data_IF_923292201754
#
_entry.id   IF_923292201754
#
_cell.length_a   1.000
_cell.length_b   1.000
_cell.length_c   1.000
_cell.angle_alpha   90.00
_cell.angle_beta   90.00
_cell.angle_gamma   90.00
#
_symmetry.space_group_name_H-M   'P 1'
#
loop_
_entity.id
_entity.type
_entity.pdbx_description
1 polymer ?
#
# COMPACT_ATOMS: atom_id res chain seq x y z
N UNK A 1 -15.14 18.07 26.89
CA UNK A 1 -15.19 19.04 26.35
C UNK A 1 -15.08 20.97 27.47
N UNK A 2 -13.80 20.95 26.30
CA UNK A 2 -12.61 21.95 27.03
C UNK A 2 -13.32 23.41 26.12
N UNK A 3 -13.32 24.45 26.98
CA UNK A 3 -13.55 25.45 26.31
C UNK A 3 -12.14 26.61 26.80
N UNK A 4 -11.51 26.88 26.26
CA UNK A 4 -10.23 27.68 26.34
C UNK A 4 -10.96 29.05 26.00
N UNK A 5 -11.10 30.08 26.17
CA UNK A 5 -11.37 31.68 25.99
C UNK A 5 -10.13 32.12 25.81
N UNK A 6 -9.12 33.21 25.34
CA UNK A 6 -8.18 34.04 25.49
C UNK A 6 -9.41 35.26 25.03
N UNK A 7 -8.93 36.43 25.66
CA UNK A 7 -9.71 37.41 25.64
C UNK A 7 -8.89 38.75 24.83
N UNK A 8 -9.71 38.73 23.19
CA UNK A 8 -9.07 40.24 22.21
C UNK A 8 -10.54 40.31 22.09
N UNK A 9 -11.29 41.50 22.16
CA UNK A 9 -12.49 42.36 21.54
C UNK A 9 -12.59 41.93 20.31
N UNK A 10 -13.68 41.78 20.26
CA UNK A 10 -14.95 41.49 18.75
C UNK A 10 -14.94 40.84 18.13
N UNK A 11 -15.64 39.74 18.57
CA UNK A 11 -16.32 38.67 17.27
C UNK A 11 -17.49 38.35 17.41
N UNK A 12 -18.62 38.36 16.27
CA UNK A 12 -19.90 37.84 16.46
C UNK A 12 -19.54 36.42 16.66
N UNK A 13 -20.36 35.69 18.18
CA UNK A 13 -20.37 34.58 18.37
C UNK A 13 -21.17 33.97 17.60
N UNK A 14 -21.28 33.17 16.22
CA UNK A 14 -21.74 32.02 15.64
C UNK A 14 -21.67 31.03 16.13
N UNK A 15 -23.12 30.86 16.94
CA UNK A 15 -23.57 29.73 17.52
C UNK A 15 -23.67 28.41 16.76
N UNK A 16 -22.78 27.70 16.59
CA UNK A 16 -23.69 26.21 15.76
C UNK A 16 -24.01 25.59 16.29
N UNK A 17 -25.75 25.78 16.53
CA UNK A 17 -25.77 24.77 16.82
C UNK A 17 -26.01 23.07 16.15
N UNK A 18 -25.04 22.50 16.81
CA UNK A 18 -24.67 20.95 16.51
C UNK A 18 -25.82 20.60 16.52
N UNK A 19 -26.84 20.28 15.83
CA UNK A 19 -28.21 19.28 15.50
C UNK A 19 -27.80 17.90 15.17
N UNK A 20 -27.49 17.10 16.06
CA UNK A 20 -26.96 15.48 15.87
C UNK A 20 -28.58 15.30 15.49
N UNK A 21 -28.76 15.43 14.21
CA UNK A 21 -29.88 14.14 13.71
C UNK A 21 -29.34 12.99 13.23
N UNK A 22 -29.27 12.33 14.10
CA UNK A 22 -29.24 10.77 13.95
C UNK A 22 -30.27 10.41 12.63
N UNK A 23 -29.58 10.46 11.48
CA UNK A 23 -29.44 9.87 10.38
C UNK A 23 -29.34 8.39 10.83
N UNK A 24 -30.38 7.61 10.93
CA UNK A 24 -30.95 6.22 10.59
C UNK A 24 -30.21 6.13 9.57
N UNK A 25 -28.90 5.64 9.31
CA UNK A 25 -28.45 5.02 8.29
C UNK A 25 -28.73 3.50 7.77
N UNK A 26 -29.90 3.64 6.79
CA UNK A 26 -30.86 1.79 6.62
C UNK A 26 -29.21 1.22 6.40
N UNK A 27 -28.81 0.11 7.11
CA UNK A 27 -27.78 -0.85 6.55
C UNK A 27 -28.74 -1.32 5.29
N UNK A 28 -28.26 -1.28 4.12
CA UNK A 28 -28.66 -1.95 3.13
C UNK A 28 -28.28 -3.49 3.05
N UNK A 29 -28.92 -4.18 3.48
CA UNK A 29 -28.33 -5.87 3.61
C UNK A 29 -27.54 -6.00 2.33
N UNK A 30 -26.59 -6.33 2.44
CA UNK A 30 -25.30 -6.86 1.18
C UNK A 30 -26.22 -7.26 0.23
N UNK A 31 -25.85 -7.33 -1.05
CA UNK A 31 -26.70 -7.41 -1.84
C UNK A 31 -25.71 -9.07 -2.36
N UNK A 32 -26.61 -10.14 -1.86
CA UNK A 32 -25.82 -11.57 -2.02
C UNK A 32 -26.42 -12.34 -3.92
N UNK A 33 -25.32 -12.02 -4.09
CA UNK A 33 -25.08 -12.84 -5.54
C UNK A 33 -24.89 -14.34 -5.56
N UNK A 34 -26.22 -14.66 -5.58
CA UNK A 34 -26.39 -16.47 -5.89
C UNK A 34 -26.00 -16.78 -6.68
N UNK A 35 -25.19 -17.69 -7.16
CA UNK A 35 -24.62 -18.40 -8.09
C UNK A 35 -25.44 -20.18 -8.07
N UNK A 36 -26.35 -20.65 -8.83
CA UNK A 36 -26.22 -21.95 -8.47
C UNK A 36 -25.78 -22.71 -9.54
N UNK A 37 -24.83 -23.83 -8.69
CA UNK A 37 -23.83 -24.75 -9.39
C UNK A 37 -24.49 -26.29 -9.08
N UNK A 38 -25.19 -26.61 -10.40
CA UNK A 38 -25.20 -27.84 -10.35
C UNK A 38 -23.64 -28.39 -10.40
N UNK A 39 -23.91 -29.66 -9.22
CA UNK A 39 -23.36 -30.47 -8.95
C UNK A 39 -23.29 -31.81 -9.53
N UNK A 40 -22.85 -33.00 -10.28
CA UNK A 40 -23.57 -33.95 -10.73
C UNK A 40 -23.09 -34.58 -9.37
N UNK A 41 -24.29 -35.36 -8.77
CA UNK A 41 -24.00 -36.04 -7.62
C UNK A 41 -23.66 -37.59 -8.49
N UNK A 42 -22.45 -38.30 -8.31
CA UNK A 42 -21.80 -39.24 -8.46
C UNK A 42 -22.34 -40.33 -7.77
N UNK A 43 -23.35 -40.22 -7.04
CA UNK A 43 -24.17 -41.45 -6.55
C UNK A 43 -25.37 -42.12 -6.94
N UNK A 44 -25.82 -43.50 -7.12
CA UNK A 44 -26.99 -44.15 -7.39
C UNK A 44 -28.41 -43.93 -6.53
N UNK A 45 -28.09 -42.50 -6.32
CA UNK A 45 -29.65 -42.28 -5.47
C UNK A 45 -30.84 -41.78 -6.43
N UNK A 46 -31.86 -42.11 -5.97
CA UNK A 46 -33.16 -42.09 -6.60
C UNK A 46 -33.62 -40.46 -7.34
N UNK A 47 -34.15 -40.32 -7.92
CA UNK A 47 -34.23 -38.58 -8.89
C UNK A 47 -34.81 -37.90 -8.06
N UNK A 48 -35.52 -37.77 -7.10
CA UNK A 48 -36.46 -36.81 -6.29
C UNK A 48 -36.15 -35.82 -5.45
N UNK A 49 -34.74 -35.83 -4.85
CA UNK A 49 -34.52 -34.23 -4.47
C UNK A 49 -33.27 -33.74 -4.92
N UNK A 50 -33.31 -32.80 -5.81
CA UNK A 50 -32.27 -32.20 -6.41
C UNK A 50 -31.89 -31.58 -5.42
N UNK A 51 -30.81 -31.13 -4.76
CA UNK A 51 -30.11 -30.29 -3.29
C UNK A 51 -29.57 -29.30 -3.83
N UNK A 52 -30.27 -28.71 -4.39
CA UNK A 52 -29.73 -27.16 -4.85
C UNK A 52 -28.89 -26.46 -3.90
N UNK A 53 -27.49 -26.71 -3.94
CA UNK A 53 -26.48 -26.26 -2.63
C UNK A 53 -26.44 -24.72 -3.29
N UNK A 54 -26.93 -23.71 -3.09
CA UNK A 54 -26.69 -22.36 -3.00
C UNK A 54 -25.17 -21.82 -2.17
N UNK A 55 -23.87 -22.08 -3.24
CA UNK A 55 -22.43 -21.42 -2.63
C UNK A 55 -22.98 -20.13 -3.06
N UNK A 56 -23.02 -19.20 -1.57
CA UNK A 56 -23.16 -18.45 -1.34
C UNK A 56 -21.23 -17.79 -1.72
N UNK A 57 -21.21 -17.43 -2.75
CA UNK A 57 -19.83 -16.68 -2.79
C UNK A 57 -19.52 -15.56 -2.14
N UNK A 58 -19.21 -15.22 -0.83
CA UNK A 58 -19.02 -14.13 -0.48
C UNK A 58 -18.82 -12.72 -1.44
N UNK A 59 -19.27 -12.04 -1.90
CA UNK A 59 -18.59 -10.81 -2.02
C UNK A 59 -18.30 -9.95 -1.83
N UNK A 60 -17.72 -10.15 -0.58
CA UNK A 60 -16.68 -9.70 0.34
C UNK A 60 -15.60 -9.78 0.35
N UNK A 61 -15.05 -9.96 -1.07
CA UNK A 61 -13.55 -10.04 -1.41
C UNK A 61 -12.41 -9.35 -0.77
N UNK A 62 -11.65 -9.16 -0.04
CA UNK A 62 -10.64 -8.35 0.05
C UNK A 62 -9.25 -8.60 -0.32
N UNK A 63 -8.40 -7.91 -1.10
CA UNK A 63 -7.65 -8.19 -1.16
C UNK A 63 -5.92 -7.31 -0.13
N UNK A 64 -4.78 -7.56 0.21
CA UNK A 64 -3.97 -7.44 0.39
C UNK A 64 -2.96 -7.44 -0.26
N UNK A 65 -2.59 -6.21 -0.46
CA UNK A 65 -0.91 -6.18 -1.07
C UNK A 65 0.19 -5.69 -0.08
N UNK A 66 1.53 -6.43 0.25
CA UNK A 66 2.33 -5.83 1.20
C UNK A 66 3.70 -5.92 0.22
N UNK A 67 4.24 -4.78 -0.32
CA UNK A 67 5.87 -4.10 -0.25
C UNK A 67 6.87 -4.42 0.43
N UNK A 68 7.68 -4.85 0.35
CA UNK A 68 8.64 -5.34 1.66
C UNK A 68 10.13 -4.27 0.82
N UNK A 69 10.26 -3.01 0.95
CA UNK A 69 11.78 -2.33 0.52
C UNK A 69 12.72 -2.65 1.48
N UNK A 70 13.59 -3.91 0.47
CA UNK A 70 14.52 -4.46 1.19
C UNK A 70 15.60 -3.82 1.29
N UNK A 71 16.31 -3.57 0.33
CA UNK A 71 17.79 -2.46 -0.15
C UNK A 71 17.92 -1.71 -1.12
N UNK A 72 18.52 -0.35 -0.34
CA UNK A 72 18.98 0.46 -1.31
C UNK A 72 20.81 0.58 -1.26
N UNK A 73 20.78 0.99 -2.99
CA UNK A 73 22.94 1.37 -3.13
C UNK A 73 22.60 2.40 -3.75
N UNK A 74 23.87 3.15 -3.01
CA UNK A 74 24.16 4.13 -3.72
C UNK A 74 25.67 4.26 -3.74
N UNK A 75 26.41 2.85 -3.75
CA UNK A 75 27.84 3.27 -3.28
C UNK A 75 28.78 4.16 -3.72
N UNK A 76 28.42 5.07 -4.81
CA UNK A 76 29.17 5.98 -4.84
C UNK A 76 28.74 7.69 -4.43
N UNK A 77 27.56 7.26 -3.49
CA UNK A 77 27.32 8.35 -2.38
C UNK A 77 26.96 9.61 -3.62
N UNK A 78 25.91 9.08 -4.70
CA UNK A 78 25.64 10.45 -5.87
C UNK A 78 24.19 11.09 -5.39
N UNK A 79 24.07 12.22 -5.38
CA UNK A 79 22.94 12.71 -5.60
C UNK A 79 22.53 12.61 -7.10
N UNK A 80 20.87 13.07 -7.49
CA UNK A 80 20.47 12.86 -8.38
C UNK A 80 21.33 13.88 -10.00
N UNK A 81 21.89 14.45 -9.66
CA UNK A 81 22.70 15.70 -10.52
C UNK A 81 24.40 14.52 -10.41
N UNK A 82 24.27 13.72 -9.88
CA UNK A 82 25.81 12.76 -10.08
C UNK A 82 26.78 13.80 -9.04
N UNK A 83 26.60 14.89 -8.49
CA UNK A 83 27.32 14.89 -7.39
C UNK A 83 27.80 14.44 -6.09
N UNK A 84 28.29 14.51 -5.37
CA UNK A 84 28.56 13.74 -3.81
C UNK A 84 27.49 14.36 -3.30
N UNK A 85 26.92 13.32 -2.34
CA UNK A 85 25.96 14.10 -1.12
C UNK A 85 26.46 14.57 -0.07
N UNK A 86 27.58 14.16 0.05
CA UNK A 86 28.67 15.65 1.17
C UNK A 86 29.76 15.68 0.34
N UNK A 87 30.89 16.36 1.02
CA UNK A 87 32.01 16.75 0.69
C UNK A 87 32.85 15.82 1.57
N UNK A 88 32.42 15.78 2.44
CA UNK A 88 33.15 14.69 3.72
C UNK A 88 33.13 13.30 4.74
N UNK A 89 31.31 13.69 4.08
CA UNK A 89 31.01 12.43 4.52
C UNK A 89 30.18 11.61 3.37
N UNK A 90 29.61 10.71 3.97
CA UNK A 90 28.82 9.83 3.22
C UNK A 90 27.39 10.43 3.41
N UNK A 91 26.47 10.01 2.61
CA UNK A 91 25.11 10.58 2.44
C UNK A 91 24.20 10.21 4.25
N UNK A 92 23.42 11.51 4.14
CA UNK A 92 22.18 11.14 5.16
C UNK A 92 20.79 10.73 4.36
N UNK A 93 21.07 9.70 4.15
CA UNK A 93 19.68 8.92 3.31
C UNK A 93 18.18 9.43 4.21
N UNK A 94 16.78 9.60 3.77
CA UNK A 94 15.88 9.00 3.85
C UNK A 94 14.67 8.88 2.93
N UNK A 95 13.97 7.42 2.78
CA UNK A 95 12.78 7.22 2.07
C UNK A 95 11.70 7.50 2.54
N UNK A 96 10.89 8.77 1.21
CA UNK A 96 9.95 8.31 1.45
C UNK A 96 8.98 7.82 -0.03
N UNK A 97 7.69 7.49 0.61
CA UNK A 97 7.06 6.41 -0.19
C UNK A 97 5.47 6.75 -0.40
N UNK A 98 5.09 6.25 -1.52
CA UNK A 98 3.31 6.43 -1.94
C UNK A 98 2.68 5.07 -2.59
N UNK A 99 2.01 4.26 -2.41
CA UNK A 99 1.69 2.74 -3.45
C UNK A 99 0.74 3.61 -4.09
N UNK A 100 0.65 4.16 -5.10
CA UNK A 100 -0.11 4.91 -6.32
C UNK A 100 -1.09 3.18 -7.07
N UNK A 101 -2.54 3.64 -6.38
CA UNK A 101 -3.15 2.46 -6.15
C UNK A 101 -4.65 3.41 -7.77
N UNK A 102 -4.53 4.50 -7.81
CA UNK A 102 -5.53 5.01 -8.41
C UNK A 102 -5.01 5.18 -9.93
N UNK A 103 -3.55 5.81 -10.09
CA UNK A 103 -2.92 5.81 -11.40
C UNK A 103 -1.18 4.99 -11.77
N UNK A 104 -1.75 3.94 -11.31
CA UNK A 104 -0.41 3.50 -11.10
C UNK A 104 0.14 3.03 -12.48
N UNK A 105 -0.16 3.31 -13.87
CA UNK A 105 0.89 3.23 -15.57
C UNK A 105 1.08 5.08 -15.63
N UNK A 106 0.56 6.14 -14.51
CA UNK A 106 0.96 7.06 -14.88
C UNK A 106 2.27 7.45 -14.51
N UNK A 107 2.82 8.24 -15.65
CA UNK A 107 4.65 9.41 -15.24
C UNK A 107 4.54 9.28 -13.77
N UNK A 108 6.18 9.41 -13.47
CA UNK A 108 6.28 10.02 -11.74
C UNK A 108 5.64 11.56 -11.73
N UNK A 109 5.27 11.97 -10.88
CA UNK A 109 4.91 11.24 -9.52
C UNK A 109 3.66 10.61 -9.54
N UNK A 110 2.83 10.40 -10.68
CA UNK A 110 1.44 9.37 -10.99
C UNK A 110 0.24 10.78 -9.97
N UNK A 111 -0.24 9.79 -9.17
CA UNK A 111 -1.42 10.38 -8.47
C UNK A 111 -1.17 11.66 -6.91
N UNK A 112 0.22 10.87 -6.63
CA UNK A 112 0.77 11.50 -5.93
C UNK A 112 1.04 13.13 -6.06
N UNK A 113 1.10 13.82 -4.50
CA UNK A 113 1.36 15.01 -4.47
C UNK A 113 2.53 15.12 -2.99
N UNK A 114 3.04 16.02 -3.45
CA UNK A 114 4.33 15.85 -2.69
C UNK A 114 4.01 15.86 -0.97
N UNK A 115 2.88 16.08 -0.56
CA UNK A 115 2.16 16.11 0.71
C UNK A 115 2.11 14.40 0.98
N UNK A 116 1.69 13.71 -0.28
CA UNK A 116 1.20 12.06 0.25
C UNK A 116 2.56 11.05 0.40
N UNK A 117 3.92 11.85 0.22
CA UNK A 117 4.94 10.69 0.22
C UNK A 117 5.19 10.89 1.70
N UNK A 118 5.14 9.20 2.82
CA UNK A 118 5.47 9.85 4.08
C UNK A 118 6.31 9.01 3.79
N UNK A 119 7.41 9.71 4.90
CA UNK A 119 9.02 9.16 5.11
C UNK A 119 8.66 7.52 6.38
N UNK A 120 9.48 6.90 5.64
CA UNK A 120 9.68 5.50 6.21
C UNK A 120 10.62 4.33 6.86
N UNK A 121 11.74 5.75 6.48
CA UNK A 121 13.26 5.18 6.73
C UNK A 121 14.06 6.32 7.06
N UNK A 122 15.01 5.97 7.36
CA UNK A 122 16.41 7.39 7.57
C UNK A 122 17.72 6.46 8.41
N UNK A 123 18.72 6.92 7.37
CA UNK A 123 19.40 6.72 8.15
C UNK A 123 21.28 7.96 7.66
N UNK A 124 21.68 7.71 8.60
CA UNK A 124 22.76 8.49 8.37
C UNK A 124 24.59 8.32 8.36
N UNK A 125 25.28 8.96 7.42
CA UNK A 125 26.38 8.95 7.33
C UNK A 125 26.53 7.43 6.45
N UNK A 126 25.54 6.77 5.71
CA UNK A 126 25.61 5.84 4.93
C UNK A 126 25.43 5.57 3.63
N UNK A 127 25.67 5.33 2.50
CA UNK A 127 25.85 5.21 1.52
C UNK A 127 24.76 4.13 0.77
N UNK A 128 24.91 2.84 1.21
CA UNK A 128 24.22 1.56 1.00
C UNK A 128 24.02 0.84 2.17
N UNK A 129 21.85 0.42 2.48
CA UNK A 129 21.80 -0.16 3.44
C UNK A 129 20.77 -1.08 3.16
N UNK A 130 20.39 -2.30 3.83
CA UNK A 130 19.18 -2.72 4.05
C UNK A 130 17.91 -1.73 4.73
N UNK A 131 16.78 -2.03 4.29
CA UNK A 131 15.69 -1.23 4.84
C UNK A 131 14.89 -2.03 5.70
N UNK A 132 14.38 -3.28 5.11
CA UNK A 132 13.45 -3.89 5.71
C UNK A 132 11.90 -3.63 6.62
N UNK A 133 11.45 -2.41 5.23
CA UNK A 133 10.26 -1.39 6.21
C UNK A 133 8.93 -2.77 5.35
N UNK A 134 7.99 -2.73 5.94
CA UNK A 134 6.88 -3.50 4.73
C UNK A 134 5.36 -2.17 4.80
N UNK A 135 5.40 -1.95 3.61
CA UNK A 135 4.15 -1.19 3.35
C UNK A 135 2.94 -1.89 3.09
N UNK A 136 2.06 -1.58 3.61
CA UNK A 136 0.66 -2.60 2.98
C UNK A 136 -0.41 -1.25 2.80
N UNK A 137 -1.02 -2.17 2.02
CA UNK A 137 -2.42 -1.66 1.50
C UNK A 137 -3.58 -2.90 1.28
N UNK A 138 -4.63 -2.55 1.89
CA UNK A 138 -6.13 -3.58 1.81
C UNK A 138 -6.98 -2.80 0.57
N UNK A 139 -6.99 -3.41 -0.23
CA UNK A 139 -8.28 -4.05 -1.19
C UNK A 139 -9.16 -4.04 -1.23
N UNK A 140 -10.63 -3.14 -0.19
CA UNK A 140 -11.70 -4.01 -0.32
C UNK A 140 -12.86 -3.82 -1.45
N UNK A 141 -13.31 -4.61 -1.12
CA UNK A 141 -14.72 -4.92 -2.52
C UNK A 141 -13.93 -4.86 -4.11
N UNK A 142 -13.06 -5.98 -3.80
CA UNK A 142 -12.46 -5.78 -5.03
C UNK A 142 -12.90 -6.88 -6.31
N UNK A 143 -13.57 -6.21 -7.55
CA UNK A 143 -14.57 -6.44 -8.49
C UNK A 143 -13.38 -6.82 -9.62
N UNK A 144 -12.25 -6.33 -10.03
CA UNK A 144 -11.41 -6.35 -10.71
C UNK A 144 -10.30 -6.19 -10.12
N UNK A 145 -9.24 -6.77 -10.38
CA UNK A 145 -7.54 -7.10 -10.33
C UNK A 145 -7.19 -5.83 -10.25
N UNK A 146 -6.35 -5.67 -8.27
CA UNK A 146 -6.20 -4.50 -8.56
C UNK A 146 -4.50 -4.53 -9.38
N UNK A 147 -4.59 -2.79 -9.77
CA UNK A 147 -3.16 -2.85 -10.02
C UNK A 147 -2.62 -1.48 -9.67
N UNK A 148 -1.31 -1.48 -8.90
CA UNK A 148 -0.44 -0.63 -7.68
C UNK A 148 0.95 -0.36 -8.22
N UNK A 149 1.29 0.64 -8.00
CA UNK A 149 3.32 1.19 -8.47
C UNK A 149 3.78 1.37 -7.10
N UNK A 150 4.40 1.23 -6.29
CA UNK A 150 5.39 1.51 -5.15
C UNK A 150 6.00 2.80 -6.51
N UNK A 151 6.30 3.49 -5.52
CA UNK A 151 6.65 4.91 -5.56
C UNK A 151 7.43 5.60 -4.45
N UNK A 152 8.82 5.85 -5.05
CA UNK A 152 10.08 5.89 -3.72
C UNK A 152 10.97 7.12 -3.88
N UNK A 153 10.88 8.11 -3.35
CA UNK A 153 12.20 9.35 -3.14
C UNK A 153 12.84 8.78 -2.28
N UNK A 154 14.34 9.00 -2.67
CA UNK A 154 15.47 8.76 -1.77
C UNK A 154 16.11 10.66 -1.76
N UNK A 155 15.91 10.79 -0.96
CA UNK A 155 16.50 12.40 -0.22
C UNK A 155 18.07 12.12 0.63
N UNK A 156 18.95 12.95 0.50
CA UNK A 156 19.96 13.23 1.33
C UNK A 156 19.74 14.47 2.22
N UNK A 157 19.70 14.15 3.55
CA UNK A 157 19.10 15.33 4.36
C UNK A 157 20.27 16.08 5.14
N UNK A 158 19.92 17.27 4.92
CA UNK A 158 20.82 18.30 4.95
C UNK A 158 20.75 19.26 6.27
N UNK A 159 21.01 19.39 7.21
CA UNK A 159 21.48 20.51 8.49
C UNK A 159 21.13 22.10 8.17
N UNK A 160 21.73 22.23 7.21
CA UNK A 160 22.11 23.65 6.51
C UNK A 160 21.32 24.28 5.41
N UNK A 161 21.11 23.35 4.39
CA UNK A 161 20.68 23.15 2.82
C UNK A 161 19.44 22.77 2.98
N UNK A 162 18.43 22.52 1.65
CA UNK A 162 17.57 22.00 1.23
C UNK A 162 17.98 20.66 1.16
N UNK A 163 17.45 19.41 1.63
CA UNK A 163 17.54 18.41 1.26
C UNK A 163 18.15 18.00 -0.11
N UNK A 164 19.20 17.08 -0.94
CA UNK A 164 18.97 16.93 -2.02
C UNK A 164 18.32 15.67 -2.51
N UNK A 165 18.04 15.93 -4.09
CA UNK A 165 17.19 14.79 -4.12
C UNK A 165 18.53 13.98 -4.58
N UNK A 166 18.47 12.67 -4.10
CA UNK A 166 19.20 11.13 -4.52
C UNK A 166 18.79 10.68 -6.09
N UNK A 167 17.45 10.23 -5.86
CA UNK A 167 16.64 9.31 -6.56
C UNK A 167 15.05 9.01 -6.61
N UNK A 168 14.69 9.23 -7.77
CA UNK A 168 13.09 8.95 -7.93
C UNK A 168 12.95 7.11 -8.32
N UNK A 169 12.38 6.38 -7.68
CA UNK A 169 11.89 5.22 -8.49
C UNK A 169 10.73 4.99 -8.49
N UNK A 170 10.34 4.00 -9.73
CA UNK A 170 9.31 3.57 -9.94
C UNK A 170 9.08 2.19 -9.98
N UNK A 171 8.83 1.33 -8.53
CA UNK A 171 8.34 -0.17 -8.45
C UNK A 171 7.10 -0.56 -9.40
N UNK A 172 6.94 -0.64 -10.50
CA UNK A 172 5.58 -0.76 -11.32
C UNK A 172 5.70 -0.76 -12.68
N UNK A 173 4.34 -1.37 -12.87
CA UNK A 173 3.70 -1.79 -12.37
C UNK A 173 3.60 -3.48 -11.16
N UNK A 174 3.23 -3.58 -10.42
CA UNK A 174 2.90 -4.27 -9.80
C UNK A 174 2.44 -5.69 -9.97
N UNK A 175 2.91 -6.86 -10.26
CA UNK A 175 2.00 -7.81 -10.54
C UNK A 175 0.71 -8.40 -10.17
N UNK A 176 -0.49 -8.14 -10.93
CA UNK A 176 -1.38 -8.38 -10.74
C UNK A 176 -1.72 -9.67 -10.26
N UNK A 177 -2.53 -9.75 -9.08
CA UNK A 177 -2.88 -10.93 -8.49
C UNK A 177 -4.35 -11.32 -9.38
N UNK A 178 -4.20 -12.66 -9.91
CA UNK A 178 -5.18 -13.27 -10.72
C UNK A 178 -6.25 -13.49 -9.52
N UNK A 179 -7.28 -13.36 -9.71
CA UNK A 179 -8.44 -13.49 -8.64
C UNK A 179 -9.14 -14.58 -8.77
N UNK A 180 -8.62 -14.98 -10.39
CA UNK A 180 -9.23 -16.43 -10.81
C UNK A 180 -8.34 -17.25 -10.31
N UNK A 181 -7.52 -17.22 -10.16
CA UNK A 181 -6.35 -18.74 -9.21
C UNK A 181 -6.64 -18.64 -8.28
N UNK A 182 -7.09 -18.02 -7.52
CA UNK A 182 -7.90 -18.29 -5.72
C UNK A 182 -9.33 -18.57 -5.84
N UNK A 183 -10.01 -18.77 -6.77
CA UNK A 183 -11.14 -19.64 -6.51
C UNK A 183 -10.94 -21.24 -6.14
N UNK A 184 -10.31 -21.28 -6.87
CA UNK A 184 -9.93 -22.94 -7.37
C UNK A 184 -9.10 -23.81 -5.90
N UNK A 185 -8.60 -22.57 -5.13
CA UNK A 185 -8.14 -23.24 -3.65
C UNK A 185 -8.40 -22.06 -2.77
N UNK A 186 -9.39 -22.06 -1.57
CA UNK A 186 -9.29 -21.09 -0.55
C UNK A 186 -8.49 -21.18 0.62
N UNK A 187 -7.74 -22.30 0.29
CA UNK A 187 -6.89 -22.60 1.67
C UNK A 187 -5.32 -22.51 0.92
N UNK A 188 -5.25 -21.63 -0.05
CA UNK A 188 -4.59 -20.87 -0.41
C UNK A 188 -3.96 -19.57 -0.62
N UNK A 189 -3.98 -19.86 1.18
CA UNK A 189 -2.40 -18.96 1.98
C UNK A 189 -0.85 -18.92 1.34
N UNK A 190 -0.92 -19.68 0.10
CA UNK A 190 0.12 -20.29 -0.11
C UNK A 190 0.59 -19.12 -1.51
N UNK A 191 1.09 -18.20 -1.09
CA UNK A 191 2.19 -17.26 -1.42
C UNK A 191 2.73 -16.57 -0.61
N UNK A 192 3.21 -17.10 0.61
CA UNK A 192 3.85 -15.75 1.32
C UNK A 192 5.14 -15.44 1.17
N UNK A 193 5.77 -16.32 -0.01
CA UNK A 193 7.04 -15.71 -0.57
C UNK A 193 7.24 -14.45 -1.05
N UNK A 194 8.53 -13.87 -0.79
CA UNK A 194 8.40 -12.56 -1.29
C UNK A 194 9.05 -12.57 -2.60
N UNK A 195 8.11 -12.27 -3.81
CA UNK A 195 8.52 -11.65 -5.46
C UNK A 195 9.65 -10.55 -5.37
N UNK A 196 10.95 -11.05 -5.70
CA UNK A 196 11.42 -9.80 -5.53
C UNK A 196 11.61 -8.73 -7.12
N UNK A 197 11.87 -7.69 -6.57
CA UNK A 197 11.71 -6.69 -7.66
C UNK A 197 12.67 -5.76 -7.94
N UNK A 198 13.44 -5.57 -8.97
CA UNK A 198 14.23 -3.97 -8.84
C UNK A 198 13.48 -3.52 -9.53
N UNK A 199 13.85 -2.07 -8.68
CA UNK A 199 12.93 -0.66 -9.32
C UNK A 199 14.28 -0.15 -9.92
N UNK A 200 12.96 0.84 -11.13
CA UNK A 200 13.87 1.67 -12.17
C UNK A 200 14.13 3.06 -11.94
N UNK A 201 15.07 3.46 -11.11
CA UNK A 201 15.92 4.60 -10.90
C UNK A 201 15.23 5.84 -11.86
N UNK A 202 15.00 6.95 -12.27
CA UNK A 202 14.33 7.99 -13.10
C UNK A 202 15.44 8.86 -13.38
N UNK A 203 16.48 9.41 -12.14
CA UNK A 203 17.35 10.59 -12.55
C UNK A 203 18.65 10.02 -13.23
N UNK A 204 19.28 8.50 -12.52
CA UNK A 204 20.97 8.52 -12.13
C UNK A 204 20.93 7.24 -13.49
N UNK A 205 20.00 6.70 -14.48
CA UNK A 205 20.41 5.87 -15.03
C UNK A 205 20.96 4.26 -14.65
N UNK A 206 20.53 4.10 -13.40
CA UNK A 206 20.92 2.61 -12.84
C UNK A 206 22.02 2.73 -11.53
N UNK A 207 22.61 4.10 -11.69
CA UNK A 207 23.70 3.94 -11.12
C UNK A 207 23.41 3.87 -9.26
N UNK A 208 21.81 4.20 -9.03
CA UNK A 208 21.35 4.11 -7.65
C UNK A 208 20.32 2.84 -7.74
N UNK A 209 20.14 2.09 -7.19
CA UNK A 209 19.28 1.10 -6.89
C UNK A 209 18.45 0.78 -5.88
N UNK A 210 17.44 0.48 -5.79
CA UNK A 210 16.26 -0.14 -4.95
C UNK A 210 15.76 -1.40 -5.38
N UNK A 211 16.19 -2.25 -4.29
CA UNK A 211 15.44 -3.91 -4.33
C UNK A 211 14.35 -4.03 -3.64
N UNK A 212 12.88 -4.10 -3.58
CA UNK A 212 11.99 -4.43 -3.52
C UNK A 212 11.39 -5.96 -3.38
N UNK A 213 10.85 -6.51 -2.27
CA UNK A 213 9.79 -7.67 -2.30
C UNK A 213 8.11 -7.32 -2.35
N UNK A 214 7.89 -7.82 -3.64
CA UNK A 214 6.29 -7.89 -2.68
C UNK A 214 5.56 -9.27 -2.22
N UNK A 215 4.26 -9.21 -2.22
CA UNK A 215 3.28 -9.95 -1.80
C UNK A 215 2.11 -9.49 -1.75
N UNK A 216 1.13 -10.84 -1.86
CA UNK A 216 -0.66 -10.26 -1.83
C UNK A 216 -1.35 -11.56 -1.16
N UNK A 217 -1.99 -11.29 -0.83
CA UNK A 217 -3.05 -12.35 0.05
C UNK A 217 -4.46 -11.96 0.31
N UNK A 218 -5.64 -12.81 0.55
CA UNK A 218 -6.42 -12.45 0.93
C UNK A 218 -7.05 -12.02 2.56
N UNK A 219 -7.65 -11.06 2.50
CA UNK A 219 -8.20 -10.51 3.97
C UNK A 219 -9.44 -10.84 3.78
N UNK A 220 -10.32 -11.27 4.46
CA UNK A 220 -11.51 -11.28 5.32
C UNK A 220 -12.05 -9.95 5.23
N UNK A 221 -13.57 -9.36 4.05
CA UNK A 221 -13.90 -8.42 3.96
C UNK A 221 -13.89 -7.23 5.73
N UNK A 222 -14.11 -7.91 6.61
CA UNK A 222 -14.55 -7.30 8.17
C UNK A 222 -13.13 -7.64 8.10
N UNK A 223 -12.17 -7.51 8.04
CA UNK A 223 -10.86 -7.18 8.66
C UNK A 223 -9.92 -6.05 7.81
N UNK A 224 -11.03 -5.58 6.13
CA UNK A 224 -9.97 -4.66 5.49
C UNK A 224 -10.83 -3.27 5.82
N UNK A 225 -8.97 -2.44 5.97
CA UNK A 225 -9.14 -1.17 6.66
C UNK A 225 -9.43 -0.22 5.72
N UNK A 226 -10.48 0.63 5.66
CA UNK A 226 -10.66 1.84 4.53
C UNK A 226 -10.73 3.13 5.72
N UNK A 227 -10.15 4.40 4.90
CA UNK A 227 -9.26 4.02 4.49
C UNK A 227 -7.70 3.18 4.70
N UNK A 228 -7.39 2.10 4.25
CA UNK A 228 -6.15 1.74 4.83
C UNK A 228 -4.73 2.52 5.24
N UNK A 229 -4.75 3.50 5.95
CA UNK A 229 -3.09 3.92 6.17
C UNK A 229 -2.03 3.00 5.68
N UNK A 230 -1.65 3.89 5.28
CA UNK A 230 0.34 3.18 5.05
C UNK A 230 0.64 3.17 6.28
N UNK A 231 0.53 1.88 6.83
CA UNK A 231 1.19 1.32 7.93
C UNK A 231 2.66 0.77 7.53
N UNK A 232 3.82 1.50 8.34
CA UNK A 232 5.19 0.78 8.16
C UNK A 232 5.08 0.41 9.41
N UNK A 233 5.60 -1.25 9.00
CA UNK A 233 5.74 -2.33 10.02
C UNK A 233 7.59 -2.53 9.46
N UNK A 234 8.26 -2.28 11.12
CA UNK A 234 8.95 -3.04 10.64
C UNK A 234 9.08 -4.03 11.22
N UNK A 235 10.06 -5.09 10.22
CA UNK A 235 10.17 -6.56 10.25
C UNK A 235 10.71 -6.94 11.74
N UNK A 236 10.00 -7.96 12.31
CA UNK A 236 10.15 -8.28 13.82
C UNK A 236 11.81 -9.54 13.61
N UNK A 237 12.98 -8.73 14.19
CA UNK A 237 14.19 -9.99 13.81
C UNK A 237 13.85 -11.26 14.99
N UNK A 238 13.96 -11.95 13.99
CA UNK A 238 13.55 -13.41 14.90
C UNK A 238 15.07 -13.96 14.93
N UNK A 239 15.13 -13.68 16.42
CA UNK A 239 16.20 -13.90 17.28
C UNK A 239 16.63 -15.06 17.38
#
# INVERSE_FOLDING_TARGET
>A
MFVLCENTVGFVCLVFLCGSTRANAKEGAPKILSMSVDVPDATNQPPDSARSTTVKFATDRAVRLEVQIQQFINDKGLTARGEDCDIATSCDIYLSTFLDTTTPTARWPGSATFVTFNRIFSVTDTNSFQVERIIRRDFCNVTVTPVATLRVEALDQDTFTPDDIVEQFNCGPLPSIDLASFVTDPDLETDLSWNPLTCTGLLQGGQVQLTVGYRASFVLSAACVVPSPIITAELEKSI
#
